data_IF_813955793812
#
_entry.id   IF_813955793812
#
_cell.length_a   1.000
_cell.length_b   1.000
_cell.length_c   1.000
_cell.angle_alpha   90.00
_cell.angle_beta   90.00
_cell.angle_gamma   90.00
#
_symmetry.space_group_name_H-M   'P 1'
#
loop_
_entity.id
_entity.type
_entity.pdbx_description
1 polymer ?
#
# COMPACT_ATOMS: atom_id res chain seq x y z
N UNK A 1 -5.03 -2.53 -5.46
CA UNK A 1 -4.09 -3.31 -6.68
C UNK A 1 -2.15 -3.32 -6.56
N UNK A 2 -2.00 -2.47 -5.87
CA UNK A 2 -0.09 -2.49 -5.58
C UNK A 2 -0.33 -3.79 -5.09
N UNK A 3 -0.24 -4.16 -4.07
CA UNK A 3 -0.37 -5.54 -3.39
C UNK A 3 -0.94 -6.84 -4.24
N UNK A 4 -1.94 -6.83 -4.86
CA UNK A 4 -2.23 -7.74 -5.96
C UNK A 4 -1.52 -8.38 -6.72
N UNK A 5 -0.26 -7.06 -7.58
CA UNK A 5 0.32 -7.32 -8.33
C UNK A 5 1.99 -7.86 -8.19
N UNK A 6 2.13 -7.83 -6.86
CA UNK A 6 3.67 -7.77 -6.04
C UNK A 6 3.54 -9.52 -6.05
N UNK A 7 5.12 -9.74 -6.97
CA UNK A 7 5.75 -11.21 -6.44
C UNK A 7 6.00 -11.42 -5.51
N UNK A 8 6.13 -12.03 -4.47
CA UNK A 8 6.12 -11.92 -2.78
C UNK A 8 7.20 -13.62 -2.83
N UNK A 9 7.54 -14.07 -3.54
CA UNK A 9 7.92 -15.26 -3.24
C UNK A 9 9.82 -14.85 -2.29
N UNK A 10 9.60 -14.07 -2.28
CA UNK A 10 11.31 -13.04 -1.93
C UNK A 10 10.67 -11.95 -0.63
N UNK A 11 11.63 -11.96 0.44
CA UNK A 11 11.14 -11.05 1.64
C UNK A 11 11.55 -9.52 1.11
N UNK A 12 9.95 -8.97 1.12
CA UNK A 12 9.85 -7.45 0.61
C UNK A 12 9.29 -7.18 2.21
N UNK A 13 9.59 -5.55 2.03
CA UNK A 13 8.84 -4.30 3.10
C UNK A 13 8.03 -3.75 2.13
N UNK A 14 6.92 -3.69 1.80
CA UNK A 14 5.60 -3.26 1.11
C UNK A 14 5.01 -2.04 2.15
N UNK A 15 5.24 -0.43 1.19
CA UNK A 15 4.57 0.64 2.32
C UNK A 15 3.70 1.30 1.25
N UNK A 16 2.23 1.63 2.03
CA UNK A 16 1.67 2.44 0.78
C UNK A 16 0.51 2.93 1.68
N UNK A 17 0.29 3.91 1.00
CA UNK A 17 -0.89 4.59 1.47
C UNK A 17 -1.72 5.59 0.58
N UNK A 18 -2.88 5.84 1.02
CA UNK A 18 -3.73 6.76 0.18
C UNK A 18 -4.62 7.42 0.80
N UNK A 19 -4.27 8.95 1.06
CA UNK A 19 -4.65 9.51 1.88
C UNK A 19 -5.34 11.01 1.68
N UNK A 20 -6.37 11.48 2.16
CA UNK A 20 -6.89 12.71 1.62
C UNK A 20 -6.43 13.84 2.73
N UNK A 21 -5.38 14.96 1.95
CA UNK A 21 -4.94 16.43 2.58
C UNK A 21 -5.60 17.75 2.26
N UNK A 22 -6.24 18.53 2.94
CA UNK A 22 -6.86 19.73 2.02
C UNK A 22 -8.23 19.41 0.77
N UNK A 23 -8.28 18.63 0.79
CA UNK A 23 -9.15 18.27 -0.25
C UNK A 23 -8.57 17.53 -1.43
N UNK A 24 -7.47 17.35 -1.46
CA UNK A 24 -6.55 16.62 -2.62
C UNK A 24 -6.40 15.22 -1.92
N UNK A 25 -6.32 14.06 -2.81
CA UNK A 25 -6.00 12.35 -3.02
C UNK A 25 -4.23 12.51 -3.59
N UNK A 26 -3.53 12.24 -2.39
CA UNK A 26 -2.30 11.54 -2.77
C UNK A 26 -2.49 9.89 -2.28
N UNK A 27 -1.34 9.72 -3.04
CA UNK A 27 -1.31 8.24 -3.52
C UNK A 27 0.54 7.90 -2.96
N UNK A 28 0.77 7.00 -2.42
CA UNK A 28 2.09 6.23 -1.95
C UNK A 28 2.18 4.79 -2.23
N UNK A 29 3.64 4.61 -2.79
CA UNK A 29 3.93 2.79 -3.12
C UNK A 29 5.45 3.07 -3.21
N UNK A 30 6.06 2.23 -2.25
CA UNK A 30 6.95 1.54 -2.07
C UNK A 30 7.24 0.42 -1.86
N UNK A 31 8.32 -0.08 -2.34
CA UNK A 31 9.13 -1.59 -1.67
C UNK A 31 10.88 -1.44 -1.41
N UNK A 32 11.05 -2.88 -0.69
CA UNK A 32 12.34 -2.44 -0.75
C UNK A 32 13.24 -2.27 -2.13
N UNK A 33 13.98 -1.29 -2.17
CA UNK A 33 14.87 -1.12 -3.35
C UNK A 33 15.33 -2.88 -4.32
N UNK A 34 16.27 -3.38 -3.58
CA UNK A 34 16.48 -4.82 -4.21
C UNK A 34 15.69 -5.48 -4.91
N UNK A 35 14.32 -5.18 -3.90
CA UNK A 35 13.03 -6.25 -4.74
C UNK A 35 12.84 -5.47 -5.94
N UNK A 36 12.38 -4.09 -6.23
CA UNK A 36 12.00 -2.98 -6.96
C UNK A 36 12.93 -3.47 -8.75
N UNK A 37 14.06 -3.13 -7.69
CA UNK A 37 15.39 -3.99 -9.08
C UNK A 37 15.20 -5.01 -10.13
N UNK A 38 14.58 -5.85 -9.77
CA UNK A 38 14.34 -7.16 -10.27
C UNK A 38 13.18 -7.29 -10.46
N UNK A 39 12.28 -5.98 -10.86
CA UNK A 39 10.95 -6.07 -11.29
C UNK A 39 9.82 -6.73 -10.77
N UNK A 40 9.01 -6.85 -9.95
CA UNK A 40 9.23 -8.02 -8.91
C UNK A 40 7.46 -7.88 -9.16
N UNK A 41 6.87 -7.70 -10.58
CA UNK A 41 5.33 -7.61 -10.61
C UNK A 41 4.74 -9.05 -11.64
N UNK A 42 4.11 -9.11 -10.85
CA UNK A 42 3.37 -10.36 -11.73
C UNK A 42 1.68 -10.18 -11.84
N UNK A 43 1.13 -10.84 -12.64
CA UNK A 43 -0.40 -11.03 -12.60
C UNK A 43 -1.04 -11.48 -11.99
N UNK A 44 -1.91 -10.94 -10.75
CA UNK A 44 -2.76 -10.76 -9.40
C UNK A 44 -4.29 -11.36 -9.68
N UNK A 45 -5.25 -11.39 -8.29
CA UNK A 45 -6.11 -10.96 -8.04
C UNK A 45 -6.52 -9.56 -7.34
N UNK A 46 -7.33 -8.78 -7.81
CA UNK A 46 -8.07 -8.40 -6.69
C UNK A 46 -9.69 -8.45 -6.14
N UNK A 47 -9.70 -8.86 -4.88
CA UNK A 47 -11.16 -9.24 -4.18
C UNK A 47 -11.81 -8.01 -3.87
N UNK A 48 -13.00 -8.14 -4.74
CA UNK A 48 -14.19 -7.43 -4.14
C UNK A 48 -14.96 -7.91 -2.70
N UNK A 49 -15.00 -6.72 -1.84
CA UNK A 49 -15.69 -6.94 -0.62
C UNK A 49 -17.11 -5.92 -0.59
N UNK A 50 -17.90 -6.85 -0.12
CA UNK A 50 -19.16 -6.29 0.92
C UNK A 50 -18.03 -5.06 1.93
N UNK A 51 -18.40 -3.83 1.59
CA UNK A 51 -18.43 -2.80 2.79
C UNK A 51 -18.94 -2.87 3.95
N UNK A 52 -19.92 -3.60 4.50
CA UNK A 52 -19.93 -4.02 5.63
C UNK A 52 -19.17 -4.83 7.16
N UNK A 53 -19.27 -3.39 8.07
CA UNK A 53 -18.65 -4.05 9.27
C UNK A 53 -16.71 -3.85 8.59
N UNK A 54 -16.88 -2.74 7.50
CA UNK A 54 -15.36 -2.15 7.73
C UNK A 54 -15.62 -0.49 8.31
N UNK A 55 -14.49 -0.48 8.64
CA UNK A 55 -14.76 1.09 9.52
C UNK A 55 -13.22 1.89 9.25
N UNK A 56 -13.19 3.21 8.57
CA UNK A 56 -11.96 3.61 8.51
C UNK A 56 -11.02 3.85 9.65
N UNK A 57 -9.66 3.66 8.99
CA UNK A 57 -8.61 4.53 9.80
C UNK A 57 -8.76 5.62 10.92
N UNK A 58 -8.73 6.48 11.29
CA UNK A 58 -8.94 7.84 11.76
C UNK A 58 -7.76 8.45 11.31
N UNK A 59 -8.07 9.74 11.25
CA UNK A 59 -6.80 10.66 10.83
C UNK A 59 -5.71 11.10 11.47
N UNK A 60 -4.99 10.79 10.39
CA UNK A 60 -3.71 11.24 11.55
C UNK A 60 -3.04 12.27 11.14
N UNK A 61 -2.49 13.61 11.89
CA UNK A 61 -2.29 14.39 11.76
C UNK A 61 -2.87 15.38 10.97
N UNK A 62 -4.31 15.28 10.80
CA UNK A 62 -5.45 15.77 9.86
C UNK A 62 -5.59 15.60 8.51
N UNK A 63 -4.36 13.98 8.08
CA UNK A 63 -4.69 14.08 6.94
C UNK A 63 -5.79 12.74 6.98
N UNK A 64 -7.10 12.82 6.13
CA UNK A 64 -7.73 11.74 6.11
C UNK A 64 -7.35 10.03 5.36
N UNK A 65 -6.99 9.15 6.20
CA UNK A 65 -6.60 7.77 5.47
C UNK A 65 -7.85 7.46 4.74
N UNK A 66 -7.91 6.74 3.55
CA UNK A 66 -8.78 5.91 2.59
C UNK A 66 -8.72 4.81 3.22
N UNK A 67 -8.10 3.89 3.81
CA UNK A 67 -7.66 2.91 4.65
C UNK A 67 -8.60 2.30 5.54
N UNK A 68 -9.42 1.09 5.38
CA UNK A 68 -10.56 0.40 6.43
C UNK A 68 -9.97 -0.70 6.48
N UNK A 69 -10.75 -0.99 7.33
CA UNK A 69 -10.09 -2.37 8.11
C UNK A 69 -11.50 -3.10 8.75
N UNK A 70 -11.60 -4.19 9.12
CA UNK A 70 -12.59 -4.82 9.38
C UNK A 70 -11.90 -5.80 10.16
N UNK A 71 -12.43 -6.43 11.77
CA UNK A 71 -11.64 -7.21 12.63
C UNK A 71 -12.11 -8.60 12.30
N UNK A 72 -13.54 -8.67 11.70
CA UNK A 72 -13.92 -9.84 11.86
C UNK A 72 -13.17 -10.44 10.31
N UNK A 73 -13.92 -11.86 10.10
CA UNK A 73 -13.65 -12.49 8.68
C UNK A 73 -14.82 -11.43 7.04
N UNK A 74 -13.52 -11.59 6.13
CA UNK A 74 -14.34 -11.19 4.78
C UNK A 74 -14.81 -11.57 3.50
N UNK A 75 -15.84 -12.29 4.00
CA UNK A 75 -15.51 -12.87 1.88
C UNK A 75 -15.80 -11.98 0.80
N UNK A 76 -15.22 -12.22 -0.18
CA UNK A 76 -15.18 -11.91 -1.34
C UNK A 76 -16.70 -12.80 -1.83
N UNK A 77 -16.64 -11.28 -2.51
CA UNK A 77 -18.43 -11.49 -3.53
C UNK A 77 -17.97 -11.54 -4.92
N UNK A 78 -16.84 -11.39 -5.46
CA UNK A 78 -16.09 -11.32 -6.41
C UNK A 78 -14.39 -11.33 -6.64
N UNK A 79 -13.92 -11.90 -7.34
CA UNK A 79 -12.60 -11.97 -7.80
C UNK A 79 -11.98 -10.93 -9.08
N UNK A 80 -11.20 -10.53 -9.52
CA UNK A 80 -10.67 -10.27 -10.69
C UNK A 80 -9.47 -9.95 -11.15
N UNK A 81 -9.17 -10.95 -12.64
CA UNK A 81 -7.75 -11.02 -12.40
C UNK A 81 -7.15 -9.40 -13.24
N UNK A 82 -5.94 -9.16 -12.15
CA UNK A 82 -5.45 -7.93 -12.76
C UNK A 82 -3.66 -8.44 -13.36
N UNK A 83 -3.22 -7.60 -14.38
CA UNK A 83 -2.01 -7.65 -14.87
C UNK A 83 -1.56 -6.32 -13.87
N UNK A 84 0.14 -6.13 -14.19
CA UNK A 84 0.93 -5.12 -13.71
C UNK A 84 0.41 -3.94 -14.64
N UNK A 85 0.20 -3.72 -16.29
CA UNK A 85 0.31 -3.01 -16.81
C UNK A 85 -1.16 -1.68 -16.49
N UNK A 86 -2.02 -2.83 -15.72
CA UNK A 86 -3.63 -2.06 -15.53
C UNK A 86 -3.23 -1.27 -14.06
N UNK A 87 -2.17 -1.56 -13.33
CA UNK A 87 -1.89 -0.42 -12.49
C UNK A 87 -1.07 1.09 -12.98
N UNK A 88 -2.39 1.94 -12.64
CA UNK A 88 -1.96 3.47 -13.09
C UNK A 88 -0.64 3.96 -12.58
N UNK A 89 -0.15 3.52 -11.27
CA UNK A 89 0.94 4.18 -10.39
C UNK A 89 2.08 3.22 -10.57
N UNK A 90 1.91 2.08 -11.27
CA UNK A 90 3.26 1.21 -11.35
C UNK A 90 5.02 2.05 -11.68
N UNK A 91 4.64 3.05 -12.47
CA UNK A 91 5.99 3.68 -12.68
C UNK A 91 5.98 4.63 -11.66
N UNK A 92 5.38 4.66 -10.62
CA UNK A 92 5.82 5.86 -9.39
C UNK A 92 6.12 4.82 -8.49
N UNK A 93 6.14 3.63 -8.29
CA UNK A 93 6.47 3.12 -7.18
C UNK A 93 8.31 3.07 -6.71
N UNK A 94 8.63 3.57 -5.36
CA UNK A 94 9.31 4.05 -4.90
C UNK A 94 10.40 2.56 -4.62
N UNK A 95 11.52 2.35 -4.50
CA UNK A 95 12.30 2.14 -4.11
C UNK A 95 12.85 2.50 -2.56
N UNK A 96 12.98 1.87 -1.04
CA UNK A 96 13.51 2.10 -0.10
C UNK A 96 13.96 1.53 0.29
N UNK A 97 15.45 1.81 1.55
CA UNK A 97 15.50 1.32 2.38
C UNK A 97 14.92 1.00 3.55
N UNK A 98 15.13 -0.80 3.66
CA UNK A 98 14.10 -1.11 4.66
C UNK A 98 14.58 -0.49 6.57
N UNK A 99 15.95 -0.46 6.66
CA UNK A 99 16.18 -0.41 7.87
C UNK A 99 16.03 1.47 7.99
N UNK A 100 16.30 2.25 6.89
CA UNK A 100 15.84 3.25 7.21
C UNK A 100 14.11 3.71 7.75
N UNK A 101 13.35 2.96 6.87
CA UNK A 101 11.88 3.42 7.26
C UNK A 101 11.32 2.30 8.71
N UNK A 102 12.32 1.29 8.80
CA UNK A 102 12.15 1.01 10.58
C UNK A 102 12.49 1.74 11.25
N UNK A 103 13.36 2.04 11.11
CA UNK A 103 13.93 3.32 12.19
C UNK A 103 13.14 4.67 12.44
N UNK A 104 12.78 4.73 10.70
CA UNK A 104 11.80 6.48 11.20
C UNK A 104 10.30 5.97 11.88
N UNK A 105 10.04 4.37 11.38
CA UNK A 105 8.52 4.07 11.52
C UNK A 105 8.41 3.91 13.21
N UNK A 106 9.40 3.21 13.83
CA UNK A 106 9.56 3.52 15.26
C UNK A 106 9.99 4.76 16.02
N UNK A 107 10.91 5.50 15.53
CA UNK A 107 10.92 6.89 16.20
C UNK A 107 9.76 7.85 16.01
N UNK A 108 8.96 8.10 14.92
CA UNK A 108 7.47 8.96 14.38
C UNK A 108 6.47 7.66 14.16
N UNK A 109 5.70 6.96 14.47
CA UNK A 109 4.69 6.04 13.82
C UNK A 109 3.67 6.71 13.28
N UNK A 110 3.28 8.25 13.15
CA UNK A 110 2.56 9.10 12.64
C UNK A 110 3.41 9.71 11.65
N UNK A 111 4.63 9.30 11.56
CA UNK A 111 5.71 10.16 10.55
C UNK A 111 5.44 9.45 8.84
N UNK A 112 4.61 9.07 8.42
CA UNK A 112 4.74 8.60 7.06
C UNK A 112 4.44 9.56 6.22
N UNK A 113 5.22 9.67 5.27
CA UNK A 113 5.77 8.42 4.27
C UNK A 113 7.11 7.90 4.96
N UNK A 114 7.78 8.50 6.08
CA UNK A 114 8.95 7.68 6.29
C UNK A 114 10.52 8.06 5.09
N UNK A 115 10.32 8.99 3.93
CA UNK A 115 10.67 9.22 3.25
C UNK A 115 12.00 9.41 3.13
N UNK A 116 13.59 8.97 2.37
CA UNK A 116 14.59 9.92 2.39
C UNK A 116 14.25 11.21 2.06
N UNK A 117 15.14 11.70 3.04
CA UNK A 117 15.14 13.48 3.05
C UNK A 117 16.04 13.41 1.50
#
# INVERSE_FOLDING_TARGET
>A
MFDAILNRDRPLSPVNSCSDIAGETFYYFSISRPVLDLGPWQEGTIYLLSAEGFEHQPPIRGARQRQVAKLGPAEPVAKIRVRPEEFPFLNDVRGHDVAVVQARSAADPDGFPWVDG
#
